data_IF_010967871007
#
_entry.id   IF_010967871007
#
_cell.length_a   1.000
_cell.length_b   1.000
_cell.length_c   1.000
_cell.angle_alpha   90.00
_cell.angle_beta   90.00
_cell.angle_gamma   90.00
#
_symmetry.space_group_name_H-M   'P 1'
#
loop_
_entity.id
_entity.type
_entity.pdbx_description
1 polymer ?
#
# COMPACT_ATOMS: atom_id res chain seq x y z
N UNK A 1 -59.54 39.33 -24.36
CA UNK A 1 -58.72 39.63 -23.15
C UNK A 1 -57.09 38.38 -23.10
N UNK A 2 -56.10 40.10 -23.04
CA UNK A 2 -54.46 39.65 -23.26
C UNK A 2 -54.54 39.01 -21.28
N UNK A 3 -53.78 37.90 -20.83
CA UNK A 3 -52.81 37.79 -19.87
C UNK A 3 -51.45 37.09 -19.97
N UNK A 4 -50.09 37.71 -20.25
CA UNK A 4 -49.03 37.04 -20.36
C UNK A 4 -48.89 36.99 -18.84
N UNK A 5 -47.97 35.96 -18.74
CA UNK A 5 -46.92 35.55 -17.70
C UNK A 5 -45.62 34.55 -18.48
N UNK A 6 -44.54 35.29 -18.97
CA UNK A 6 -43.12 34.56 -19.04
C UNK A 6 -42.13 34.47 -17.16
N UNK A 7 -41.47 34.12 -17.17
CA UNK A 7 -40.62 32.95 -17.37
C UNK A 7 -40.02 31.91 -16.12
N UNK A 8 -39.91 30.41 -16.50
CA UNK A 8 -39.02 29.72 -15.75
C UNK A 8 -37.70 29.29 -16.18
N UNK A 9 -36.97 29.75 -16.98
CA UNK A 9 -35.89 29.29 -17.68
C UNK A 9 -35.04 28.48 -16.22
N UNK A 10 -35.11 27.22 -15.98
CA UNK A 10 -34.34 26.67 -15.33
C UNK A 10 -32.96 26.19 -16.28
N UNK A 11 -32.38 26.74 -16.30
CA UNK A 11 -30.45 26.13 -16.58
C UNK A 11 -30.19 25.41 -15.90
N UNK A 12 -30.04 23.90 -16.11
CA UNK A 12 -28.99 22.95 -15.72
C UNK A 12 -28.12 23.03 -16.29
N UNK A 13 -27.22 23.72 -15.87
CA UNK A 13 -25.82 23.36 -15.95
C UNK A 13 -25.44 22.20 -15.87
N UNK A 14 -25.08 21.11 -16.28
CA UNK A 14 -24.49 19.92 -16.01
C UNK A 14 -22.91 19.85 -16.24
N UNK A 15 -22.32 20.16 -14.78
CA UNK A 15 -20.87 20.17 -14.75
C UNK A 15 -20.59 18.75 -14.91
N UNK A 16 -20.19 18.51 -16.09
CA UNK A 16 -19.32 16.80 -16.39
C UNK A 16 -18.39 17.27 -15.20
N UNK A 17 -18.54 16.69 -14.23
CA UNK A 17 -17.17 16.11 -13.44
C UNK A 17 -16.87 14.84 -14.05
N UNK A 18 -16.28 14.96 -14.80
CA UNK A 18 -15.52 13.75 -15.70
C UNK A 18 -14.62 13.62 -14.84
N UNK A 19 -15.08 12.45 -13.70
CA UNK A 19 -14.13 11.52 -12.83
C UNK A 19 -13.13 10.79 -13.92
N UNK A 20 -11.93 11.01 -14.30
CA UNK A 20 -11.15 10.49 -15.66
C UNK A 20 -10.45 9.24 -14.60
N UNK A 21 -10.96 8.50 -14.73
CA UNK A 21 -10.72 6.98 -14.14
C UNK A 21 -8.85 6.93 -15.05
N UNK A 22 -8.01 7.22 -14.14
CA UNK A 22 -6.19 6.81 -13.81
C UNK A 22 -6.90 5.18 -13.93
N UNK A 23 -6.52 4.94 -15.22
CA UNK A 23 -6.25 3.47 -15.39
C UNK A 23 -5.33 2.62 -14.39
N UNK A 24 -5.44 1.89 -14.07
CA UNK A 24 -4.74 1.14 -12.99
C UNK A 24 -3.51 0.79 -13.60
N UNK A 25 -2.42 1.46 -13.40
CA UNK A 25 -1.23 1.06 -14.74
C UNK A 25 -0.81 -0.17 -13.87
N UNK A 26 -0.41 -1.64 -14.66
CA UNK A 26 0.33 -2.53 -14.18
C UNK A 26 1.64 -2.42 -14.01
N UNK A 27 2.37 -3.25 -12.90
CA UNK A 27 3.64 -2.69 -12.88
C UNK A 27 4.56 -3.37 -13.91
N UNK A 28 5.42 -2.16 -14.58
CA UNK A 28 6.32 -2.86 -15.34
C UNK A 28 7.13 -4.10 -14.93
N UNK A 29 6.75 -5.11 -16.00
CA UNK A 29 7.36 -6.43 -16.07
C UNK A 29 9.02 -6.38 -15.81
N UNK A 30 9.92 -6.89 -15.00
CA UNK A 30 11.20 -7.52 -14.68
C UNK A 30 11.77 -7.36 -15.81
N UNK A 31 11.58 -6.76 -16.61
CA UNK A 31 13.14 -6.38 -17.83
C UNK A 31 13.69 -5.19 -16.87
N UNK A 32 15.22 -5.04 -17.11
CA UNK A 32 15.75 -3.43 -16.58
C UNK A 32 15.64 -2.75 -17.37
N UNK A 33 14.62 -1.49 -16.62
CA UNK A 33 14.25 -0.78 -17.58
C UNK A 33 15.36 0.46 -17.19
N UNK A 34 16.32 0.46 -18.77
CA UNK A 34 17.16 1.70 -18.47
C UNK A 34 16.63 3.08 -17.72
N UNK A 35 17.46 3.48 -16.57
CA UNK A 35 17.14 4.52 -16.39
C UNK A 35 18.08 5.58 -17.01
N UNK A 36 17.24 6.83 -17.98
CA UNK A 36 18.10 7.71 -18.17
C UNK A 36 18.92 8.70 -17.85
N UNK A 37 20.07 9.05 -18.67
CA UNK A 37 21.45 9.28 -18.13
C UNK A 37 20.77 10.61 -17.49
N UNK A 38 19.63 11.44 -17.99
CA UNK A 38 19.27 12.70 -17.36
C UNK A 38 18.47 12.72 -16.32
N UNK A 39 18.09 11.73 -15.44
CA UNK A 39 17.54 11.57 -14.80
C UNK A 39 18.64 10.69 -13.69
N UNK A 40 19.44 10.37 -13.85
CA UNK A 40 20.65 10.06 -13.13
C UNK A 40 21.51 11.22 -12.55
N UNK A 41 21.70 12.20 -13.74
CA UNK A 41 22.30 13.47 -13.47
C UNK A 41 21.43 14.56 -12.65
N UNK A 42 20.14 14.35 -12.52
CA UNK A 42 19.39 15.12 -12.35
C UNK A 42 19.13 14.89 -10.49
N UNK A 43 19.55 15.38 -9.34
CA UNK A 43 19.35 14.70 -7.90
C UNK A 43 18.15 14.77 -7.67
N UNK A 44 17.13 15.60 -7.98
CA UNK A 44 15.55 15.38 -7.65
C UNK A 44 15.20 14.47 -8.56
N UNK A 45 14.86 14.70 -9.81
CA UNK A 45 14.51 13.35 -10.43
C UNK A 45 15.16 12.27 -10.26
N UNK A 46 16.29 11.75 -9.88
CA UNK A 46 17.10 10.42 -9.14
C UNK A 46 16.30 10.44 -7.74
N UNK A 47 16.10 11.25 -6.78
CA UNK A 47 15.22 10.63 -5.69
C UNK A 47 13.93 10.03 -5.61
N UNK A 48 13.37 10.79 -6.43
CA UNK A 48 11.86 11.13 -6.83
C UNK A 48 11.87 9.27 -7.26
N UNK A 49 12.60 8.58 -8.63
CA UNK A 49 12.79 7.60 -9.02
C UNK A 49 13.01 6.53 -8.26
N UNK A 50 13.99 6.85 -7.25
CA UNK A 50 14.73 5.69 -6.44
C UNK A 50 13.61 5.49 -4.68
N UNK A 51 12.70 6.75 -4.65
CA UNK A 51 11.69 6.86 -3.92
C UNK A 51 10.52 5.60 -4.54
N UNK A 52 9.96 6.23 -5.43
CA UNK A 52 9.06 5.17 -6.43
C UNK A 52 9.58 3.64 -6.58
N UNK A 53 10.63 3.32 -6.76
CA UNK A 53 11.34 1.79 -7.06
C UNK A 53 10.72 1.29 -5.33
N UNK A 54 11.20 1.74 -4.64
CA UNK A 54 11.12 1.41 -3.56
C UNK A 54 9.76 1.29 -2.61
N UNK A 55 9.35 2.34 -3.46
CA UNK A 55 7.56 1.99 -2.40
C UNK A 55 7.52 0.66 -3.58
N UNK A 56 7.50 0.52 -4.53
CA UNK A 56 7.22 -0.85 -5.40
C UNK A 56 7.63 -2.36 -4.63
N UNK A 57 8.29 -2.17 -3.39
CA UNK A 57 9.00 -3.02 -2.84
C UNK A 57 8.13 -3.35 -1.94
N UNK A 58 7.81 -2.61 -1.20
CA UNK A 58 6.50 -2.40 0.34
C UNK A 58 5.12 -2.87 -0.56
N UNK A 59 4.73 -2.45 -1.81
CA UNK A 59 3.65 -2.60 -2.86
C UNK A 59 3.33 -4.55 -3.16
N UNK A 60 4.81 -4.90 -4.09
CA UNK A 60 4.48 -6.14 -3.99
C UNK A 60 5.05 -7.40 -3.20
N UNK A 61 5.91 -6.78 -2.24
CA UNK A 61 5.83 -8.07 -1.42
C UNK A 61 5.35 -8.05 -0.31
N UNK A 62 3.87 -7.58 -0.22
CA UNK A 62 3.19 -7.56 0.43
C UNK A 62 1.75 -8.45 0.15
N UNK A 63 1.75 -9.70 0.99
CA UNK A 63 0.93 -10.43 1.73
C UNK A 63 -0.66 -9.64 1.17
N UNK A 64 -1.92 -10.31 -0.26
CA UNK A 64 -2.73 -9.39 -0.08
C UNK A 64 -3.83 -9.48 0.54
N UNK A 65 -3.65 -10.60 1.62
CA UNK A 65 -5.02 -11.41 2.47
C UNK A 65 -4.88 -11.22 3.39
N UNK A 66 -3.03 -11.02 3.72
CA UNK A 66 -2.91 -10.41 5.34
C UNK A 66 -2.65 -9.30 5.81
N UNK A 67 -1.83 -8.62 4.66
CA UNK A 67 -0.96 -7.19 4.45
C UNK A 67 0.36 -7.22 4.93
N UNK A 68 0.87 -8.66 5.56
CA UNK A 68 2.50 -8.67 6.03
C UNK A 68 3.13 -8.64 4.70
N UNK A 69 4.32 -8.09 5.15
CA UNK A 69 5.57 -7.82 3.79
C UNK A 69 6.78 -8.48 4.50
N UNK A 70 7.51 -8.92 3.32
CA UNK A 70 8.58 -9.76 3.22
C UNK A 70 9.45 -8.77 4.31
N UNK A 71 10.59 -9.61 5.04
CA UNK A 71 11.56 -8.86 5.46
C UNK A 71 12.99 -9.16 3.83
N UNK A 72 12.74 -9.61 2.72
CA UNK A 72 13.57 -9.36 1.90
C UNK A 72 13.12 -10.15 0.33
N UNK A 73 13.43 -9.12 -0.66
CA UNK A 73 12.79 -9.50 -1.90
C UNK A 73 12.99 -10.99 -2.28
N UNK A 74 13.10 -12.44 -1.77
CA UNK A 74 13.29 -13.43 -2.10
C UNK A 74 11.61 -14.46 -1.36
N UNK A 75 11.37 -15.79 -2.40
CA UNK A 75 10.14 -16.12 -2.33
C UNK A 75 9.91 -16.64 -0.82
N UNK A 76 11.37 -17.49 -0.08
CA UNK A 76 11.43 -17.86 1.36
C UNK A 76 11.62 -16.78 2.31
N UNK A 77 11.61 -15.56 1.99
CA UNK A 77 11.59 -14.58 3.06
C UNK A 77 10.35 -14.49 4.08
N UNK A 78 10.64 -14.39 5.16
CA UNK A 78 9.38 -14.26 6.19
C UNK A 78 8.99 -13.24 6.12
N UNK A 79 7.88 -12.81 6.98
CA UNK A 79 7.25 -11.22 6.94
C UNK A 79 8.32 -10.53 8.68
N UNK A 80 8.93 -9.64 8.61
CA UNK A 80 8.85 -8.75 9.06
C UNK A 80 8.29 -7.70 10.20
N UNK A 81 8.01 -8.05 11.36
CA UNK A 81 6.99 -6.85 11.71
C UNK A 81 7.58 -5.30 11.49
N UNK A 82 8.66 -5.08 11.51
CA UNK A 82 9.30 -4.02 11.21
C UNK A 82 9.40 -3.60 9.50
N UNK A 83 9.39 -4.21 8.86
CA UNK A 83 8.84 -4.00 7.66
C UNK A 83 7.96 -4.22 7.58
N UNK A 84 6.84 -4.62 7.77
CA UNK A 84 5.32 -4.55 7.36
C UNK A 84 5.17 -2.72 8.51
N UNK A 85 6.13 -2.27 9.46
CA UNK A 85 5.29 -0.96 10.18
C UNK A 85 6.08 -0.14 8.73
N UNK A 86 6.93 -0.05 8.26
CA UNK A 86 7.45 0.89 7.23
C UNK A 86 6.68 0.76 5.58
N UNK A 87 5.98 -0.62 5.69
CA UNK A 87 4.93 -0.51 4.35
C UNK A 87 3.53 -0.06 4.50
N UNK A 88 3.08 0.31 6.00
CA UNK A 88 2.11 1.18 6.72
C UNK A 88 2.37 2.45 5.89
N UNK A 89 3.39 3.24 6.27
CA UNK A 89 4.11 4.75 5.41
C UNK A 89 4.61 4.87 4.17
N UNK A 90 5.04 3.69 3.17
CA UNK A 90 4.61 3.15 1.81
C UNK A 90 4.10 3.59 1.14
N UNK A 91 2.72 3.25 1.47
CA UNK A 91 0.93 2.44 1.11
C UNK A 91 0.91 4.05 0.89
N UNK A 92 0.80 4.88 2.16
CA UNK A 92 0.26 6.49 2.45
C UNK A 92 1.18 7.13 1.46
N UNK A 93 2.45 7.50 1.34
CA UNK A 93 3.46 7.64 0.41
C UNK A 93 3.13 7.56 -1.23
N UNK A 94 2.56 6.26 -1.61
CA UNK A 94 2.42 6.00 -2.79
C UNK A 94 0.74 6.60 -2.99
N UNK A 95 0.01 6.65 -2.14
CA UNK A 95 -1.20 6.98 -2.54
C UNK A 95 -1.32 8.86 -2.89
N UNK A 96 -0.58 9.53 -2.10
CA UNK A 96 -0.17 10.86 -2.31
C UNK A 96 0.73 11.32 -3.29
N UNK A 97 1.82 10.37 -3.72
CA UNK A 97 2.36 10.34 -5.08
C UNK A 97 1.68 10.00 -6.28
N UNK A 98 0.41 9.14 -6.04
CA UNK A 98 -0.64 8.87 -7.06
C UNK A 98 0.40 8.08 -7.91
N UNK A 99 0.84 6.91 -7.18
CA UNK A 99 1.00 5.82 -7.45
C UNK A 99 0.44 4.65 -8.11
N UNK A 100 -0.44 4.44 -6.91
CA UNK A 100 -1.45 4.03 -6.24
C UNK A 100 -2.76 4.74 -6.20
N UNK A 101 -3.91 4.16 -6.09
CA UNK A 101 -4.84 5.39 -5.51
C UNK A 101 -5.22 5.14 -4.14
N UNK A 102 -5.86 5.83 -3.53
CA UNK A 102 -6.28 6.19 -2.15
C UNK A 102 -6.85 5.00 -1.37
N UNK A 103 -7.99 4.61 -2.59
CA UNK A 103 -8.81 3.51 -2.11
C UNK A 103 -7.98 2.22 -1.87
N UNK A 104 -7.26 1.44 -2.50
CA UNK A 104 -6.19 0.48 -2.62
C UNK A 104 -5.29 0.51 -1.58
N UNK A 105 -4.37 1.67 -1.89
CA UNK A 105 -4.05 2.28 -0.32
C UNK A 105 -4.45 1.79 0.79
N UNK A 106 -6.07 2.33 1.83
CA UNK A 106 -6.90 2.49 2.76
C UNK A 106 -7.26 0.88 2.64
N UNK A 107 -7.63 -0.23 1.60
CA UNK A 107 -8.24 -1.54 1.65
C UNK A 107 -6.80 -2.30 2.36
N UNK A 108 -5.33 -2.06 1.75
CA UNK A 108 -4.59 -2.60 2.37
C UNK A 108 -4.08 -2.53 3.88
N UNK A 109 -3.98 -1.14 4.02
CA UNK A 109 -4.01 -0.97 5.56
C UNK A 109 -4.94 -1.56 6.16
N UNK A 110 -6.03 -2.15 5.76
CA UNK A 110 -7.47 -1.92 6.17
C UNK A 110 -7.18 -3.47 6.73
N UNK A 111 -6.44 -4.26 5.45
CA UNK A 111 -6.26 -5.48 5.48
C UNK A 111 -5.48 -6.21 6.83
N UNK A 112 -4.54 -5.38 6.93
CA UNK A 112 -3.29 -5.29 7.63
C UNK A 112 -3.90 -5.41 8.74
N UNK A 113 -4.59 -3.90 9.46
CA UNK A 113 -5.20 -3.63 11.23
C UNK A 113 -6.33 -4.93 11.22
N UNK A 114 -7.05 -5.34 10.54
CA UNK A 114 -7.54 -6.61 10.57
C UNK A 114 -6.98 -7.87 10.98
N UNK A 115 -5.74 -8.20 10.08
CA UNK A 115 -5.15 -9.56 10.30
C UNK A 115 -4.39 -9.41 11.89
N UNK A 116 -3.85 -8.32 12.40
CA UNK A 116 -3.13 -7.78 13.43
C UNK A 116 -4.38 -7.94 14.72
N UNK A 117 -5.28 -7.28 14.67
CA UNK A 117 -6.53 -7.29 15.39
C UNK A 117 -7.31 -8.90 15.88
N UNK A 118 -7.40 -9.77 14.47
CA UNK A 118 -7.62 -11.18 14.80
C UNK A 118 -6.70 -11.81 15.02
N UNK A 119 -5.89 -11.92 15.04
CA UNK A 119 -4.20 -13.13 15.06
C UNK A 119 -3.75 -13.15 16.66
N UNK A 120 -3.65 -14.16 16.91
CA UNK A 120 -3.05 -14.70 18.35
C UNK A 120 -2.28 -13.81 18.79
N UNK A 121 -2.32 -13.85 20.40
CA UNK A 121 -2.03 -12.94 21.20
C UNK A 121 -1.99 -13.97 22.44
N UNK A 122 -0.63 -14.89 22.77
CA UNK A 122 -0.84 -16.00 23.53
C UNK A 122 0.30 -16.32 23.91
N UNK A 123 0.67 -17.36 24.84
CA UNK A 123 2.07 -17.64 25.45
C UNK A 123 2.26 -18.90 24.47
N UNK A 124 1.54 -19.08 23.31
CA UNK A 124 1.84 -20.55 22.49
C UNK A 124 3.18 -20.10 21.61
N UNK A 125 4.14 -21.10 21.52
CA UNK A 125 5.10 -20.99 20.73
C UNK A 125 5.27 -20.43 19.43
N UNK A 126 3.92 -20.81 18.63
CA UNK A 126 3.82 -20.18 17.38
C UNK A 126 2.60 -18.97 17.09
N UNK A 127 2.49 -18.59 18.20
CA UNK A 127 1.70 -16.95 18.31
C UNK A 127 1.55 -16.17 17.50
N UNK A 128 1.07 -15.01 17.11
CA UNK A 128 1.50 -13.95 16.06
C UNK A 128 2.11 -13.14 17.07
N UNK A 129 1.76 -12.36 18.33
CA UNK A 129 2.44 -11.70 19.35
C UNK A 129 1.77 -12.41 20.39
N UNK A 130 2.28 -11.28 21.62
CA UNK A 130 2.30 -11.60 23.04
C UNK A 130 1.29 -9.89 23.74
N UNK A 131 0.62 -10.06 24.22
CA UNK A 131 0.18 -8.85 24.99
C UNK A 131 0.46 -7.54 24.12
N UNK A 132 0.36 -7.58 23.17
CA UNK A 132 0.50 -6.13 22.20
C UNK A 132 1.54 -5.63 21.26
N UNK A 133 2.60 -6.94 21.50
CA UNK A 133 3.63 -6.82 20.76
C UNK A 133 3.82 -8.01 20.02
N UNK A 134 4.43 -7.86 18.76
CA UNK A 134 4.09 -8.50 17.72
C UNK A 134 5.81 -9.51 17.79
N UNK A 135 5.74 -10.93 17.03
CA UNK A 135 7.10 -11.64 17.02
C UNK A 135 8.23 -10.84 15.64
N UNK A 136 9.39 -10.71 15.73
CA UNK A 136 10.54 -9.98 14.82
C UNK A 136 9.49 -10.61 13.38
N UNK A 137 9.51 -11.99 13.42
CA UNK A 137 9.64 -12.76 11.68
C UNK A 137 8.37 -13.64 12.18
N UNK A 138 7.34 -13.02 11.17
CA UNK A 138 6.46 -13.96 11.33
C UNK A 138 6.25 -14.82 10.14
N UNK A 139 5.77 -16.22 9.85
CA UNK A 139 5.40 -16.64 8.23
C UNK A 139 4.72 -15.85 7.24
N UNK A 140 5.05 -15.25 6.31
CA UNK A 140 4.00 -14.72 5.66
C UNK A 140 3.17 -15.09 5.29
N UNK A 141 2.63 -16.29 5.04
CA UNK A 141 0.98 -16.71 4.80
C UNK A 141 0.60 -16.66 5.99
N UNK A 142 0.39 -17.25 6.73
CA UNK A 142 -0.05 -17.76 7.64
C UNK A 142 -0.15 -16.55 9.05
N UNK A 143 0.95 -15.99 9.27
CA UNK A 143 1.37 -14.85 10.50
C UNK A 143 1.79 -15.35 11.85
N UNK A 144 1.90 -16.71 11.69
CA UNK A 144 2.67 -17.41 12.94
C UNK A 144 4.04 -17.32 12.94
N UNK A 145 4.77 -17.24 14.56
CA UNK A 145 6.13 -16.40 14.56
C UNK A 145 6.53 -17.88 14.25
N UNK A 146 7.96 -17.71 13.02
CA UNK A 146 9.48 -17.82 12.75
C UNK A 146 10.36 -18.31 13.55
N UNK A 147 11.39 -19.03 13.41
CA UNK A 147 12.34 -19.43 13.79
C UNK A 147 12.86 -18.52 15.47
N UNK A 148 11.82 -18.81 16.32
CA UNK A 148 11.88 -18.47 17.39
C UNK A 148 12.57 -17.21 17.71
N UNK A 149 11.66 -16.13 16.70
CA UNK A 149 12.02 -14.68 17.04
C UNK A 149 11.70 -14.19 18.21
N UNK A 150 12.52 -13.22 18.90
CA UNK A 150 12.07 -12.46 19.76
C UNK A 150 10.80 -11.49 19.48
N UNK A 151 10.23 -11.29 21.01
CA UNK A 151 9.16 -9.87 20.24
C UNK A 151 9.77 -8.85 20.15
N UNK A 152 9.19 -8.00 19.42
CA UNK A 152 9.64 -6.68 18.72
C UNK A 152 9.55 -5.67 19.62
N UNK A 153 9.97 -4.59 20.86
CA UNK A 153 9.90 -3.97 21.73
C UNK A 153 10.19 -2.64 21.27
#
# INVERSE_FOLDING_TARGET
>A
MKFYWLPVVFLLLLANSTCSSRESQSPPGSGSAWIPDSTLKNPTAFLHHLEEKTFWYFWNEANPENGLVRDRSTEESPASIATTGFGLVAWATGAENGWVRRLQASERTLTLLKFFLGSEQSENSDATGYRGFYYHFLNWETGRRMWDSELST
#
